data_IF_171875151987
#
_entry.id   IF_171875151987
#
_cell.length_a   1.000
_cell.length_b   1.000
_cell.length_c   1.000
_cell.angle_alpha   90.00
_cell.angle_beta   90.00
_cell.angle_gamma   90.00
#
_symmetry.space_group_name_H-M   'P 1'
#
loop_
_entity.id
_entity.type
_entity.pdbx_description
1 polymer ?
#
# COMPACT_ATOMS: atom_id res chain seq x y z
N UNK A 1 -19.46 -3.66 2.98
CA UNK A 1 -19.59 -3.84 4.34
C UNK A 1 -19.83 -2.05 4.66
N UNK A 2 -20.59 -1.54 5.75
CA UNK A 2 -20.59 -0.20 5.34
C UNK A 2 -19.07 0.60 6.04
N UNK A 3 -18.54 -0.31 7.22
CA UNK A 3 -17.37 0.40 7.76
C UNK A 3 -16.57 -0.85 6.99
N UNK A 4 -15.96 -0.12 5.80
CA UNK A 4 -14.87 -0.24 4.89
C UNK A 4 -13.79 0.21 4.36
N UNK A 5 -12.64 0.37 4.53
CA UNK A 5 -11.80 0.68 3.81
C UNK A 5 -10.90 0.14 3.18
N UNK A 6 -10.60 0.54 1.78
CA UNK A 6 -10.01 0.21 0.87
C UNK A 6 -8.88 1.03 0.34
N UNK A 7 -7.65 0.33 0.70
CA UNK A 7 -5.67 0.80 0.30
C UNK A 7 -5.57 0.44 -0.99
N UNK A 8 -5.32 1.06 -1.91
CA UNK A 8 -5.05 0.38 -3.87
C UNK A 8 -3.29 1.31 -3.60
N UNK A 9 -2.66 0.05 -3.82
CA UNK A 9 -1.40 0.32 -4.19
C UNK A 9 -1.75 0.96 -5.75
N UNK A 10 -0.76 2.14 -6.36
CA UNK A 10 -1.21 2.48 -7.75
C UNK A 10 0.78 2.72 -7.80
N UNK A 11 0.83 2.54 -9.34
CA UNK A 11 2.18 3.73 -10.09
C UNK A 11 1.25 4.37 -10.16
N UNK A 12 3.18 5.55 -10.51
CA UNK A 12 2.71 6.72 -10.76
C UNK A 12 2.46 7.08 -12.61
N UNK A 13 1.60 5.66 -13.17
CA UNK A 13 1.49 5.59 -14.36
C UNK A 13 0.09 6.48 -14.40
N UNK A 14 -0.34 7.91 -15.19
CA UNK A 14 -1.35 8.48 -15.62
C UNK A 14 -2.31 7.81 -15.85
N UNK A 15 -2.40 6.92 -16.81
CA UNK A 15 -3.50 5.69 -16.78
C UNK A 15 -4.10 4.54 -16.14
N UNK A 16 -3.09 4.20 -15.09
CA UNK A 16 -3.76 3.54 -13.50
C UNK A 16 -4.25 4.52 -12.57
N UNK A 17 -3.49 5.58 -12.64
CA UNK A 17 -4.07 7.01 -11.32
C UNK A 17 -5.61 7.15 -12.09
N UNK A 18 -6.16 7.32 -13.41
CA UNK A 18 -7.33 7.40 -14.23
C UNK A 18 -8.24 6.28 -13.47
N UNK A 19 -7.76 5.38 -14.23
CA UNK A 19 -8.60 3.97 -13.89
C UNK A 19 -8.81 4.08 -12.13
N UNK A 20 -8.09 3.80 -11.88
CA UNK A 20 -8.65 4.00 -10.38
C UNK A 20 -9.80 5.14 -9.70
N UNK A 21 -9.35 6.05 -10.53
CA UNK A 21 -10.54 7.25 -9.69
C UNK A 21 -11.56 7.53 -10.48
N UNK A 22 -11.93 7.43 -11.96
CA UNK A 22 -12.87 7.09 -13.25
C UNK A 22 -13.60 6.01 -12.85
N UNK A 23 -13.15 4.66 -12.42
CA UNK A 23 -13.32 3.45 -13.26
C UNK A 23 -13.68 2.32 -11.95
N UNK A 24 -12.32 2.42 -11.25
CA UNK A 24 -12.19 1.76 -10.22
C UNK A 24 -13.34 1.76 -8.90
N UNK A 25 -13.37 2.98 -8.44
CA UNK A 25 -13.84 3.34 -7.16
C UNK A 25 -15.64 3.74 -7.80
N UNK A 26 -15.89 3.95 -8.66
CA UNK A 26 -17.19 4.42 -9.42
C UNK A 26 -17.90 2.99 -9.79
N UNK A 27 -17.26 1.87 -10.38
CA UNK A 27 -17.78 0.18 -10.08
C UNK A 27 -18.17 -0.02 -9.04
N UNK A 28 -17.42 0.53 -7.80
CA UNK A 28 -17.05 -0.65 -6.74
C UNK A 28 -18.11 0.19 -5.39
N UNK A 29 -18.78 1.52 -5.87
CA UNK A 29 -19.74 2.36 -5.22
C UNK A 29 -18.48 3.14 -3.73
N UNK A 30 -17.25 3.25 -3.96
CA UNK A 30 -16.22 3.28 -3.51
C UNK A 30 -16.00 5.16 -3.67
N UNK A 31 -16.13 5.93 -2.48
CA UNK A 31 -15.67 6.95 -2.55
C UNK A 31 -14.23 7.15 -2.32
N UNK A 32 -13.28 7.93 -3.04
CA UNK A 32 -11.63 8.09 -2.85
C UNK A 32 -11.49 8.85 -2.01
N UNK A 33 -11.04 9.22 -0.78
CA UNK A 33 -10.97 10.23 0.26
C UNK A 33 -9.41 10.63 0.32
N UNK A 34 -8.73 9.39 0.67
CA UNK A 34 -6.78 10.24 0.68
C UNK A 34 -6.05 9.22 -0.64
N UNK A 35 -4.78 10.18 -0.86
CA UNK A 35 -3.84 9.62 -1.20
C UNK A 35 -2.70 10.06 -0.91
N UNK A 36 -1.68 8.87 -0.40
CA UNK A 36 -1.03 9.00 0.09
C UNK A 36 0.49 8.58 -0.32
N UNK A 37 1.48 8.54 -0.36
CA UNK A 37 2.61 8.31 -1.29
C UNK A 37 4.19 7.22 -0.33
N UNK A 38 4.45 6.15 -0.67
CA UNK A 38 5.67 5.01 -0.21
C UNK A 38 6.54 6.36 -0.92
N UNK A 39 7.68 6.71 -0.46
CA UNK A 39 9.07 7.08 -0.65
C UNK A 39 10.11 6.23 -0.20
N UNK A 40 10.34 5.95 -1.60
CA UNK A 40 11.54 5.01 -1.41
C UNK A 40 12.78 5.27 -1.24
N UNK A 41 13.64 5.24 0.22
CA UNK A 41 15.15 5.71 0.25
C UNK A 41 16.17 4.88 0.71
N UNK A 42 17.07 5.02 0.68
CA UNK A 42 18.05 4.47 0.83
C UNK A 42 18.50 4.34 2.76
N UNK A 43 19.35 3.37 2.39
CA UNK A 43 19.59 2.99 4.01
C UNK A 43 20.14 4.44 4.81
N UNK A 44 20.57 5.50 4.25
CA UNK A 44 20.87 6.80 4.75
C UNK A 44 20.26 7.86 4.43
N UNK A 45 18.78 7.51 4.28
CA UNK A 45 17.48 8.47 3.89
C UNK A 45 17.48 9.03 2.56
N UNK A 46 18.56 8.91 2.02
CA UNK A 46 18.19 9.65 0.25
C UNK A 46 17.36 8.94 -0.49
N UNK A 47 16.56 9.71 -1.38
CA UNK A 47 15.54 9.39 -2.46
C UNK A 47 16.70 8.04 -3.24
N UNK A 48 15.96 6.88 -3.72
CA UNK A 48 16.53 6.18 -4.18
C UNK A 48 17.01 6.24 -5.69
N UNK A 49 15.82 7.77 -6.61
CA UNK A 49 16.63 8.23 -7.83
C UNK A 49 15.83 9.99 -7.45
N UNK A 50 16.14 10.79 -8.56
CA UNK A 50 15.68 11.71 -8.73
C UNK A 50 14.44 11.97 -8.55
N UNK A 51 13.64 12.74 -8.48
CA UNK A 51 12.18 13.12 -8.47
C UNK A 51 11.91 13.84 -9.86
N UNK A 52 11.35 13.38 -10.76
CA UNK A 52 11.28 13.86 -11.88
C UNK A 52 12.65 14.15 -12.69
N UNK A 53 13.31 12.60 -12.45
CA UNK A 53 14.58 12.68 -12.98
C UNK A 53 14.77 12.09 -15.08
N UNK A 54 15.40 12.15 -15.93
CA UNK A 54 15.15 11.90 -17.70
C UNK A 54 14.47 10.69 -18.02
N UNK A 55 14.92 9.49 -16.81
CA UNK A 55 14.14 8.01 -16.80
C UNK A 55 12.82 7.97 -16.68
N UNK A 56 12.32 9.36 -16.36
CA UNK A 56 10.84 9.14 -15.70
C UNK A 56 10.19 8.04 -14.54
N UNK A 57 11.31 7.21 -13.71
CA UNK A 57 11.24 6.65 -12.90
C UNK A 57 10.98 7.91 -11.66
N UNK A 58 9.88 7.71 -10.46
CA UNK A 58 9.91 8.24 -9.63
C UNK A 58 10.41 7.63 -8.50
N UNK A 59 10.93 8.14 -7.16
CA UNK A 59 11.13 7.33 -6.06
C UNK A 59 9.92 7.53 -5.11
N UNK A 60 8.29 7.24 -5.31
CA UNK A 60 7.85 6.68 -4.68
C UNK A 60 6.96 5.84 -5.44
N UNK A 61 5.66 5.33 -5.06
CA UNK A 61 4.50 4.78 -5.32
C UNK A 61 3.08 5.41 -4.56
N UNK A 62 2.17 5.52 -5.24
CA UNK A 62 0.83 6.21 -4.37
C UNK A 62 0.12 5.24 -4.07
N UNK A 63 -0.93 5.19 -2.65
CA UNK A 63 -1.61 4.62 -1.95
C UNK A 63 -2.62 5.48 -2.30
N UNK A 64 -3.73 4.67 -2.95
CA UNK A 64 -5.24 5.72 -2.85
C UNK A 64 -6.20 4.87 -1.77
N UNK A 65 -6.87 5.66 -0.99
CA UNK A 65 -7.41 5.27 0.20
C UNK A 65 -8.94 5.92 -0.40
N UNK A 66 -9.87 4.47 -0.15
CA UNK A 66 -10.88 4.98 -0.61
C UNK A 66 -11.91 4.50 0.70
N UNK A 67 -13.19 4.50 1.00
CA UNK A 67 -14.58 3.92 1.63
C UNK A 67 -15.80 3.65 0.75
N UNK A 68 -16.49 3.46 1.42
CA UNK A 68 -17.85 2.81 0.84
C UNK A 68 -18.62 4.46 1.03
N UNK A 69 -19.43 4.56 -0.24
CA UNK A 69 -19.76 5.77 -0.48
C UNK A 69 -20.67 6.35 0.33
N UNK A 70 -21.02 5.51 1.25
CA UNK A 70 -21.84 5.86 2.21
C UNK A 70 -21.31 6.42 3.82
N UNK A 71 -20.25 6.24 4.02
CA UNK A 71 -19.33 5.83 5.03
C UNK A 71 -19.23 7.15 5.27
N UNK A 72 -19.28 7.77 6.53
CA UNK A 72 -18.95 9.61 6.46
C UNK A 72 -18.06 9.43 8.22
N UNK A 73 -17.43 8.42 8.32
CA UNK A 73 -16.97 8.20 10.00
C UNK A 73 -15.75 8.10 10.03
N UNK A 74 -14.93 7.76 8.94
CA UNK A 74 -13.36 7.57 8.54
C UNK A 74 -12.69 9.01 8.63
N UNK A 75 -12.19 9.65 9.64
CA UNK A 75 -11.24 10.31 9.45
C UNK A 75 -9.71 10.05 9.18
N UNK A 76 -9.81 10.25 7.99
CA UNK A 76 -8.66 9.81 7.22
C UNK A 76 -7.60 10.81 6.71
N UNK A 77 -6.54 11.49 7.09
CA UNK A 77 -5.60 12.62 6.42
C UNK A 77 -5.34 12.33 4.99
N UNK A 78 -6.05 13.41 4.03
CA UNK A 78 -6.07 13.08 2.19
C UNK A 78 -4.66 13.10 2.05
N UNK A 79 -3.50 13.40 2.85
CA UNK A 79 -2.50 13.40 2.27
C UNK A 79 -1.33 12.69 3.56
N UNK A 80 -0.27 12.05 2.95
CA UNK A 80 0.34 10.69 4.00
C UNK A 80 1.39 10.51 3.25
N UNK A 81 3.09 10.75 4.11
CA UNK A 81 3.98 9.93 2.96
C UNK A 81 4.72 9.11 4.44
N UNK A 82 5.15 7.99 3.64
CA UNK A 82 5.38 6.82 4.23
C UNK A 82 6.54 6.68 3.68
N UNK A 83 8.22 6.69 4.37
CA UNK A 83 9.39 6.39 3.97
C UNK A 83 10.01 5.40 4.60
N UNK A 84 10.37 4.29 3.54
CA UNK A 84 10.88 3.00 4.04
C UNK A 84 12.05 2.56 2.86
N UNK A 85 12.82 1.79 3.05
CA UNK A 85 14.45 1.24 2.35
C UNK A 85 13.43 -0.04 1.23
N UNK A 86 13.20 0.14 0.46
CA UNK A 86 12.84 -0.64 -0.60
C UNK A 86 13.42 -2.15 -0.11
N UNK A 87 12.32 -3.15 -0.03
CA UNK A 87 12.98 -4.79 -0.29
C UNK A 87 14.30 -5.18 -1.67
N UNK A 88 14.75 -5.68 -1.65
CA UNK A 88 15.94 -6.41 -2.72
C UNK A 88 15.11 -7.50 -3.21
N UNK A 89 12.87 -7.54 -3.15
CA UNK A 89 12.57 -8.40 -3.89
C UNK A 89 11.72 -7.25 -4.07
N UNK A 90 11.10 -7.77 -5.75
CA UNK A 90 10.78 -6.83 -6.58
C UNK A 90 9.31 -6.68 -5.88
N UNK A 91 8.62 -5.42 -5.91
CA UNK A 91 6.99 -5.05 -5.42
C UNK A 91 6.87 -5.70 -4.05
N UNK A 92 7.78 -6.21 -2.97
CA UNK A 92 7.33 -5.93 -1.97
C UNK A 92 7.47 -4.99 -1.08
N UNK A 93 5.91 -4.51 -0.78
CA UNK A 93 5.62 -3.35 -0.19
C UNK A 93 5.31 -3.04 1.66
N UNK A 94 5.22 -2.14 2.10
CA UNK A 94 5.57 -1.91 3.18
C UNK A 94 4.17 -2.63 3.81
N UNK A 95 3.78 -3.14 5.16
CA UNK A 95 2.55 -3.39 5.56
C UNK A 95 1.99 -1.50 5.78
N UNK A 96 0.70 -1.80 5.69
CA UNK A 96 -0.23 -0.35 5.95
C UNK A 96 -1.23 -0.77 6.88
N UNK A 97 -1.23 -1.70 7.72
CA UNK A 97 -2.54 -1.98 8.32
C UNK A 97 -2.41 -1.16 9.84
N UNK A 98 -1.33 -1.03 10.00
CA UNK A 98 -0.87 -0.17 11.65
C UNK A 98 -1.01 1.14 11.43
N UNK A 99 -0.89 1.68 10.20
CA UNK A 99 -1.12 3.15 9.71
C UNK A 99 -2.80 3.59 9.87
N UNK A 100 -3.97 2.54 10.06
CA UNK A 100 -5.07 2.51 10.33
C UNK A 100 -5.40 2.04 11.44
N UNK A 101 -4.49 1.51 12.71
CA UNK A 101 -5.10 0.81 13.66
C UNK A 101 -5.75 1.94 14.59
N UNK A 102 -6.14 3.14 14.60
CA UNK A 102 -7.02 3.96 15.41
C UNK A 102 -8.03 4.26 14.58
N UNK A 103 -8.35 3.62 13.44
CA UNK A 103 -9.56 3.54 12.60
C UNK A 103 -10.32 2.25 12.41
N UNK A 104 -9.41 0.95 12.88
CA UNK A 104 -9.93 -0.31 12.78
C UNK A 104 -10.84 -0.97 14.28
N UNK A 105 -11.68 -1.50 14.26
CA UNK A 105 -11.86 -2.79 15.35
C UNK A 105 -10.33 -3.50 15.72
N UNK A 106 -10.65 -3.43 17.60
CA UNK A 106 -9.65 -4.26 18.25
C UNK A 106 -9.47 -5.91 16.99
N UNK A 107 -10.52 -6.17 16.31
CA UNK A 107 -9.99 -7.41 15.72
C UNK A 107 -10.82 -7.13 14.19
N UNK A 108 -9.87 -6.35 13.42
CA UNK A 108 -10.46 -6.34 12.04
C UNK A 108 -10.72 -7.51 10.80
N UNK A 109 -11.81 -7.65 10.14
CA UNK A 109 -12.26 -8.50 9.22
C UNK A 109 -10.48 -7.63 8.02
N UNK A 110 -9.53 -8.27 7.55
CA UNK A 110 -8.83 -7.86 6.88
C UNK A 110 -8.85 -8.79 5.39
N UNK A 111 -8.60 -8.03 4.26
CA UNK A 111 -8.16 -9.26 2.58
C UNK A 111 -6.92 -8.43 2.27
N UNK A 112 -6.23 -8.85 1.51
CA UNK A 112 -5.32 -8.41 0.81
C UNK A 112 -5.33 -9.01 -0.80
N UNK A 113 -5.43 -8.58 -1.50
CA UNK A 113 -5.66 -8.81 -2.69
C UNK A 113 -4.16 -8.68 -3.76
N UNK A 114 -4.02 -9.96 -4.38
CA UNK A 114 -2.87 -10.27 -5.17
C UNK A 114 -1.76 -10.37 -3.99
N UNK A 115 -1.86 -10.82 -2.86
CA UNK A 115 -0.92 -11.31 -2.02
C UNK A 115 0.29 -11.96 -2.28
N UNK A 116 1.55 -11.33 -1.95
CA UNK A 116 2.54 -12.73 -1.66
C UNK A 116 3.47 -12.67 -0.41
N UNK A 117 2.79 -11.76 0.62
CA UNK A 117 2.85 -11.84 2.00
C UNK A 117 1.72 -12.55 2.90
N UNK A 118 1.84 -13.10 4.12
CA UNK A 118 1.13 -13.38 4.81
C UNK A 118 0.69 -12.29 6.17
N UNK A 119 -0.11 -12.16 6.62
CA UNK A 119 -0.15 -11.00 7.56
C UNK A 119 -1.12 -11.72 8.79
N UNK A 120 -1.08 -11.31 9.51
CA UNK A 120 -1.88 -12.01 11.23
C UNK A 120 -3.38 -11.53 10.69
N UNK A 121 -4.29 -12.30 10.84
CA UNK A 121 -5.52 -11.35 10.98
C UNK A 121 -6.31 -11.11 9.16
N UNK A 122 -5.58 -11.75 8.17
CA UNK A 122 -5.29 -11.30 6.73
C UNK A 122 -5.83 -12.40 6.50
N UNK A 123 -7.26 -12.42 5.64
CA UNK A 123 -7.15 -13.54 4.19
C UNK A 123 -6.55 -12.91 3.47
N UNK A 124 -5.65 -13.90 2.78
CA UNK A 124 -4.62 -13.43 1.58
C UNK A 124 -5.04 -14.02 0.32
N UNK A 125 -5.43 -13.32 -0.45
CA UNK A 125 -5.65 -14.46 -2.22
C UNK A 125 -4.68 -13.37 -2.93
N UNK A 126 -4.38 -14.39 -3.57
CA UNK A 126 -3.35 -14.42 -4.83
C UNK A 126 -3.16 -15.83 -5.29
N UNK A 127 -1.95 -15.62 -6.38
CA UNK A 127 -1.20 -16.98 -7.46
C UNK A 127 -0.01 -17.07 -6.38
N UNK A 128 0.61 -16.66 -5.50
CA UNK A 128 1.86 -16.21 -5.19
C UNK A 128 1.75 -16.22 -3.64
N UNK A 129 0.84 -16.44 -2.85
CA UNK A 129 0.60 -15.69 -1.25
C UNK A 129 1.98 -16.12 -0.46
N UNK A 130 2.32 -17.24 -0.35
CA UNK A 130 3.14 -17.93 0.50
C UNK A 130 5.03 -17.54 -0.03
N UNK A 131 4.89 -16.55 -1.19
CA UNK A 131 6.13 -16.18 -1.87
C UNK A 131 7.23 -15.44 -0.95
N UNK A 132 6.69 -14.87 -0.33
CA UNK A 132 7.49 -14.07 1.04
C UNK A 132 7.46 -14.43 2.09
N UNK A 133 7.20 -15.65 1.81
CA UNK A 133 7.21 -16.49 3.64
C UNK A 133 7.99 -17.62 3.85
N UNK A 134 9.53 -17.16 2.94
CA UNK A 134 10.27 -18.16 3.43
C UNK A 134 11.57 -17.90 4.33
N UNK A 135 11.68 -18.61 5.11
CA UNK A 135 12.42 -18.56 6.31
C UNK A 135 13.90 -17.73 6.11
N UNK A 136 14.51 -18.06 4.89
CA UNK A 136 15.73 -17.10 4.80
C UNK A 136 16.06 -15.53 4.74
N UNK A 137 14.03 -15.28 4.42
CA UNK A 137 14.14 -13.72 4.49
C UNK A 137 14.35 -13.34 5.87
N UNK A 138 14.15 -14.08 7.27
CA UNK A 138 13.87 -13.99 8.64
C UNK A 138 15.40 -13.92 9.06
N UNK A 139 15.99 -14.91 8.44
CA UNK A 139 17.65 -15.46 9.15
C UNK A 139 17.96 -14.17 8.67
N UNK A 140 18.39 -13.08 9.88
CA UNK A 140 19.51 -12.41 9.72
C UNK A 140 21.00 -12.42 9.60
N UNK A 141 21.14 -12.79 8.48
CA UNK A 141 22.99 -13.08 8.47
C UNK A 141 23.17 -11.84 9.20
N UNK A 142 24.26 -12.11 10.55
CA UNK A 142 24.65 -11.09 10.78
C UNK A 142 25.62 -10.49 9.97
N UNK A 143 25.54 -9.76 9.33
CA UNK A 143 26.16 -8.92 8.12
C UNK A 143 27.33 -8.05 9.15
N UNK A 144 28.67 -8.93 8.84
CA UNK A 144 29.76 -8.38 9.58
C UNK A 144 30.13 -7.25 8.48
#
# INVERSE_FOLDING_TARGET
>A
HENTIVAVWCTNSPTHVAAIRDDFCKKWKLKLVAKWYWVKVTKFGEPVCDFNGSNKKQPYEQIFIAVGENNSTFEIPKERFIYSVPSAFHSNKPPLVDLFESLLPERPKCLEIFARNVYPNFTSVGTEVLKLQNANLFDVVKRV
#
